data_IF_191552956136
#
_entry.id   IF_191552956136
#
_cell.length_a   1.000
_cell.length_b   1.000
_cell.length_c   1.000
_cell.angle_alpha   90.00
_cell.angle_beta   90.00
_cell.angle_gamma   90.00
#
_symmetry.space_group_name_H-M   'P 1'
#
loop_
_entity.id
_entity.type
_entity.pdbx_description
1 polymer ?
#
# COMPACT_ATOMS: atom_id res chain seq x y z
N UNK A 1 -31.58 -7.93 -38.71
CA UNK A 1 -30.63 -7.13 -37.23
C UNK A 1 -30.72 -6.77 -36.40
N UNK A 2 -30.88 -7.46 -35.06
CA UNK A 2 -30.33 -5.97 -34.26
C UNK A 2 -29.16 -5.89 -33.92
N UNK A 3 -28.38 -4.70 -34.11
CA UNK A 3 -27.72 -4.25 -33.87
C UNK A 3 -27.46 -3.76 -32.07
N UNK A 4 -26.92 -4.61 -31.42
CA UNK A 4 -26.56 -4.60 -29.83
C UNK A 4 -25.56 -3.35 -29.71
N UNK A 5 -26.16 -2.32 -29.77
CA UNK A 5 -24.95 -1.14 -29.49
C UNK A 5 -25.32 -1.38 -27.92
N UNK A 6 -23.80 -2.30 -28.07
CA UNK A 6 -23.00 -2.36 -26.40
C UNK A 6 -22.61 -0.96 -25.93
N UNK A 7 -22.88 -0.20 -26.21
CA UNK A 7 -22.19 0.99 -25.59
C UNK A 7 -21.60 0.74 -24.09
N UNK A 8 -20.41 1.32 -24.15
CA UNK A 8 -19.66 0.73 -22.76
C UNK A 8 -20.05 1.87 -21.79
N UNK A 9 -20.88 0.91 -20.49
CA UNK A 9 -21.10 1.36 -19.27
C UNK A 9 -20.44 1.57 -18.40
N UNK A 10 -20.70 2.70 -17.53
CA UNK A 10 -19.77 3.41 -16.38
C UNK A 10 -19.57 2.01 -15.15
N UNK A 11 -18.92 1.06 -15.15
CA UNK A 11 -18.45 0.32 -14.13
C UNK A 11 -18.86 0.49 -12.74
N UNK A 12 -19.20 2.24 -12.35
CA UNK A 12 -19.77 2.28 -11.30
C UNK A 12 -21.23 3.07 -11.14
N UNK A 13 -20.96 3.58 -11.84
CA UNK A 13 -22.44 4.57 -12.04
C UNK A 13 -23.27 3.28 -13.40
N UNK A 14 -23.18 2.79 -14.09
CA UNK A 14 -23.94 1.69 -15.21
C UNK A 14 -24.53 2.66 -16.23
N UNK A 15 -24.32 3.87 -15.80
CA UNK A 15 -24.85 5.03 -17.24
C UNK A 15 -23.90 4.64 -18.44
N UNK A 16 -24.77 4.80 -19.61
CA UNK A 16 -24.21 4.57 -20.84
C UNK A 16 -23.82 5.84 -21.89
N UNK A 17 -22.64 6.77 -20.58
CA UNK A 17 -22.38 8.20 -20.96
C UNK A 17 -20.90 7.94 -21.72
N UNK A 18 -20.27 8.97 -22.38
CA UNK A 18 -18.77 9.21 -22.95
C UNK A 18 -17.75 8.54 -21.91
N UNK A 19 -17.76 7.05 -22.18
CA UNK A 19 -16.36 5.96 -21.23
C UNK A 19 -15.35 6.38 -21.93
N UNK A 20 -14.46 5.92 -20.60
CA UNK A 20 -12.91 5.87 -21.05
C UNK A 20 -12.03 3.94 -19.97
N UNK A 21 -11.74 3.99 -21.28
CA UNK A 21 -11.00 2.49 -20.65
C UNK A 21 -9.83 2.79 -19.60
N UNK A 22 -9.76 2.02 -18.46
CA UNK A 22 -8.93 2.42 -17.82
C UNK A 22 -7.22 1.17 -18.04
N UNK A 23 -6.59 1.51 -18.49
CA UNK A 23 -5.63 -0.04 -18.87
C UNK A 23 -5.08 -0.39 -17.72
N UNK A 24 -4.89 -0.25 -17.01
CA UNK A 24 -4.99 -0.90 -15.62
C UNK A 24 -5.40 -1.89 -14.80
N UNK A 25 -6.71 -1.11 -14.75
CA UNK A 25 -7.82 -2.05 -14.65
C UNK A 25 -9.44 -2.57 -15.75
N UNK A 26 -8.37 -2.88 -16.41
CA UNK A 26 -9.81 -3.04 -17.69
C UNK A 26 -10.98 -2.60 -17.69
N UNK A 27 -11.17 -1.92 -17.04
CA UNK A 27 -12.86 -1.25 -16.75
C UNK A 27 -13.18 -0.12 -17.47
N UNK A 28 -14.29 0.27 -17.70
CA UNK A 28 -14.70 1.48 -18.10
C UNK A 28 -15.10 2.41 -17.21
N UNK A 29 -14.98 3.71 -17.30
CA UNK A 29 -15.71 4.76 -16.55
C UNK A 29 -15.94 6.01 -16.46
N UNK A 30 -16.70 6.68 -16.46
CA UNK A 30 -17.10 8.02 -17.06
C UNK A 30 -16.45 9.07 -16.23
N UNK A 31 -15.81 10.07 -16.76
CA UNK A 31 -15.16 10.95 -16.56
C UNK A 31 -14.91 11.26 -14.78
N UNK A 32 -15.97 11.46 -14.68
CA UNK A 32 -15.75 11.62 -13.09
C UNK A 32 -15.34 10.35 -12.15
N UNK A 33 -16.17 9.44 -12.34
CA UNK A 33 -15.79 8.37 -11.79
C UNK A 33 -14.31 7.68 -12.07
N UNK A 34 -13.61 7.89 -13.32
CA UNK A 34 -12.13 7.56 -13.81
C UNK A 34 -11.29 8.59 -13.31
N UNK A 35 -11.64 9.93 -12.74
CA UNK A 35 -11.38 11.13 -12.10
C UNK A 35 -11.00 10.85 -10.55
N UNK A 36 -12.15 10.35 -9.50
CA UNK A 36 -11.78 9.70 -8.66
C UNK A 36 -11.35 8.36 -8.45
N UNK A 37 -11.38 7.40 -9.42
CA UNK A 37 -10.22 6.16 -9.43
C UNK A 37 -9.28 6.67 -9.19
N UNK A 38 -8.29 7.42 -9.76
CA UNK A 38 -7.24 8.00 -10.23
C UNK A 38 -6.59 8.63 -8.49
N UNK A 39 -7.60 9.39 -8.11
CA UNK A 39 -7.51 9.81 -7.21
C UNK A 39 -6.99 8.93 -5.93
N UNK A 40 -8.18 7.94 -5.83
CA UNK A 40 -8.37 6.86 -5.21
C UNK A 40 -6.67 6.01 -4.91
N UNK A 41 -6.19 5.68 -6.24
CA UNK A 41 -5.09 5.14 -6.81
C UNK A 41 -3.64 5.89 -6.48
N UNK A 42 -3.97 7.06 -6.16
CA UNK A 42 -3.01 7.88 -5.84
C UNK A 42 -2.49 8.13 -4.00
N UNK A 43 -3.72 8.13 -3.65
CA UNK A 43 -3.45 7.96 -2.27
C UNK A 43 -3.16 6.53 -1.83
N UNK A 44 -3.63 5.45 -2.20
CA UNK A 44 -2.80 4.53 -1.74
C UNK A 44 -1.38 3.63 -2.15
N UNK A 45 -1.38 4.70 -2.94
CA UNK A 45 0.36 4.96 -3.63
C UNK A 45 1.18 5.38 -2.66
N UNK A 46 0.75 6.93 -1.91
CA UNK A 46 1.16 7.58 -0.90
C UNK A 46 1.50 6.73 -0.06
N UNK A 47 0.31 6.19 0.38
CA UNK A 47 0.59 5.42 1.73
C UNK A 47 1.33 4.44 1.74
N UNK A 48 1.34 3.38 0.45
CA UNK A 48 2.37 2.60 0.44
C UNK A 48 4.04 3.20 0.22
N UNK A 49 4.16 4.20 -0.33
CA UNK A 49 5.25 4.90 -0.07
C UNK A 49 6.00 5.38 1.20
N UNK A 50 4.70 5.98 1.96
CA UNK A 50 5.49 6.38 3.79
C UNK A 50 5.17 5.18 4.58
N UNK A 51 4.49 4.15 4.03
CA UNK A 51 4.99 2.79 4.73
C UNK A 51 6.19 1.96 4.89
N UNK A 52 6.31 2.63 3.05
CA UNK A 52 8.09 2.01 2.54
C UNK A 52 8.92 3.04 3.67
N UNK A 53 9.24 3.74 3.41
CA UNK A 53 10.10 4.69 3.87
C UNK A 53 9.95 4.59 5.94
N UNK A 54 8.89 4.61 6.11
CA UNK A 54 8.98 4.19 7.39
C UNK A 54 9.98 2.86 8.27
N UNK A 55 9.40 2.10 7.13
CA UNK A 55 10.28 0.79 7.15
C UNK A 55 11.56 1.08 7.16
N UNK A 56 11.78 1.21 5.77
CA UNK A 56 13.66 1.63 5.71
C UNK A 56 13.89 2.41 6.97
N UNK A 57 13.09 3.33 7.47
CA UNK A 57 14.33 4.28 8.38
C UNK A 57 14.07 3.50 9.91
N UNK A 58 13.19 2.30 10.07
CA UNK A 58 13.35 1.75 11.30
C UNK A 58 14.30 0.62 11.28
N UNK A 59 14.58 -0.01 9.86
CA UNK A 59 15.40 -0.68 9.64
C UNK A 59 17.17 0.05 10.03
N UNK A 60 17.18 1.21 9.34
CA UNK A 60 18.35 1.83 9.44
C UNK A 60 18.70 2.37 11.22
N UNK A 61 17.81 2.57 11.67
CA UNK A 61 17.89 2.75 13.31
C UNK A 61 18.43 1.90 13.72
N UNK A 62 17.69 0.68 13.71
CA UNK A 62 18.19 -0.78 14.49
C UNK A 62 19.47 -1.02 14.30
N UNK A 63 20.02 -0.82 12.48
CA UNK A 63 21.43 -1.35 12.37
C UNK A 63 22.65 -0.46 12.91
N UNK A 64 21.75 1.06 13.13
CA UNK A 64 22.84 1.89 13.89
C UNK A 64 22.90 1.70 15.64
N UNK A 65 21.61 1.30 16.12
CA UNK A 65 22.05 1.21 17.52
C UNK A 65 21.68 -0.81 17.67
N UNK A 66 22.53 -1.52 16.91
CA UNK A 66 22.03 -2.91 17.65
C UNK A 66 21.63 -3.29 19.06
N UNK A 67 22.25 -2.40 20.30
CA UNK A 67 22.30 -2.62 21.41
C UNK A 67 21.24 -2.19 21.99
N UNK A 68 20.22 -1.12 21.30
CA UNK A 68 19.22 -0.91 21.32
C UNK A 68 18.09 -1.90 21.07
N UNK A 69 18.44 -2.53 20.23
CA UNK A 69 17.19 -4.13 20.33
C UNK A 69 16.94 -4.92 21.58
N UNK A 70 15.78 -4.60 21.70
CA UNK A 70 15.34 -5.33 23.00
C UNK A 70 15.93 -7.29 23.42
N UNK A 71 15.86 -7.55 21.74
CA UNK A 71 16.60 -9.29 22.27
C UNK A 71 18.16 -8.84 22.44
N UNK A 72 19.02 -8.29 22.16
CA UNK A 72 20.42 -7.99 22.58
C UNK A 72 20.32 -7.28 24.02
N UNK A 73 19.58 -6.87 24.45
CA UNK A 73 18.95 -6.37 26.29
C UNK A 73 18.41 -7.85 26.47
N UNK A 74 17.89 -8.74 26.35
CA UNK A 74 17.28 -9.65 27.19
C UNK A 74 18.60 -10.37 27.03
N UNK A 75 19.22 -10.73 25.76
CA UNK A 75 20.72 -11.15 25.96
C UNK A 75 21.78 -11.11 26.90
N UNK A 76 21.71 -10.06 26.85
CA UNK A 76 22.85 -9.94 28.20
C UNK A 76 22.29 -9.54 29.61
N UNK A 77 20.95 -9.15 29.55
CA UNK A 77 20.48 -9.89 31.15
C UNK A 77 20.08 -11.30 31.51
N UNK A 78 20.47 -12.13 30.50
CA UNK A 78 20.07 -13.09 30.87
C UNK A 78 21.50 -13.99 31.00
N UNK A 79 22.69 -13.52 30.29
CA UNK A 79 24.09 -13.30 30.84
C UNK A 79 24.77 -13.08 31.67
N UNK A 80 24.52 -12.19 31.85
CA UNK A 80 25.06 -11.45 33.23
C UNK A 80 23.87 -12.30 35.13
N UNK A 81 22.96 -12.72 34.93
CA UNK A 81 22.34 -13.44 35.66
C UNK A 81 22.62 -14.56 35.54
N UNK A 82 23.08 -15.14 34.31
CA UNK A 82 23.32 -16.30 34.86
C UNK A 82 24.90 -17.00 35.50
N UNK A 83 26.26 -15.31 34.93
CA UNK A 83 27.32 -15.47 35.56
C UNK A 83 27.15 -14.83 37.07
N UNK A 84 26.51 -14.58 37.66
CA UNK A 84 25.67 -14.47 38.93
C UNK A 84 25.47 -15.31 39.79
N UNK A 85 25.06 -16.75 38.98
CA UNK A 85 24.22 -17.60 39.51
C UNK A 85 25.13 -18.73 40.15
N UNK A 86 26.45 -18.06 39.14
CA UNK A 86 27.73 -19.18 39.52
C UNK A 86 28.66 -18.74 40.53
#
# INVERSE_FOLDING_TARGET
MATVNNRAKCSICNKATATCLCSGCSKDFCFQHLTKHRQILDKQLNEIINDHDQFQQTIIQQKQNPHNSSLIQQINQWETNSIHRI
#
